data_IF_647641897020
#
_entry.id   IF_647641897020
#
_cell.length_a   1.000
_cell.length_b   1.000
_cell.length_c   1.000
_cell.angle_alpha   90.00
_cell.angle_beta   90.00
_cell.angle_gamma   90.00
#
_symmetry.space_group_name_H-M   'P 1'
#
loop_
_entity.id
_entity.type
_entity.pdbx_description
1 polymer ?
#
# COMPACT_ATOMS: atom_id res chain seq x y z
N UNK A 1 19.01 16.99 -19.63
CA UNK A 1 17.71 17.10 -20.12
C UNK A 1 17.45 16.02 -19.11
N UNK A 2 16.17 16.88 -17.94
CA UNK A 2 15.15 16.49 -16.94
C UNK A 2 14.38 15.28 -17.83
N UNK A 3 14.23 14.02 -17.51
CA UNK A 3 13.40 12.86 -17.93
C UNK A 3 12.11 13.65 -17.27
N UNK A 4 10.59 13.55 -17.78
CA UNK A 4 9.69 13.71 -17.47
C UNK A 4 9.55 12.30 -16.36
N UNK A 5 9.84 12.43 -14.68
CA UNK A 5 10.02 11.12 -13.84
C UNK A 5 8.02 11.17 -14.01
N UNK A 6 7.49 9.77 -14.79
CA UNK A 6 6.16 9.10 -14.80
C UNK A 6 5.65 9.68 -13.58
N UNK A 7 4.88 10.13 -13.29
CA UNK A 7 4.04 10.28 -11.78
C UNK A 7 3.75 9.11 -11.40
N UNK A 8 4.79 8.51 -10.51
CA UNK A 8 4.38 6.99 -9.69
C UNK A 8 2.97 6.91 -9.37
N UNK A 9 1.97 6.16 -9.80
CA UNK A 9 0.78 6.04 -9.01
C UNK A 9 0.56 5.88 -8.12
N UNK A 10 0.07 6.56 -6.86
CA UNK A 10 0.02 6.22 -5.51
C UNK A 10 -1.37 5.70 -6.04
N UNK A 11 -1.73 4.33 -5.13
CA UNK A 11 -2.90 3.87 -4.57
C UNK A 11 -2.91 3.96 -3.21
N UNK A 12 -3.65 4.56 -2.85
CA UNK A 12 -4.34 4.11 -1.47
C UNK A 12 -4.98 2.70 -0.81
N UNK A 13 -4.98 2.55 -0.04
CA UNK A 13 -5.27 1.19 0.49
C UNK A 13 -5.63 1.85 2.13
N UNK A 14 -6.88 1.69 2.60
CA UNK A 14 -7.31 1.80 4.09
C UNK A 14 -7.56 0.35 4.45
N UNK A 15 -6.52 0.28 5.65
CA UNK A 15 -6.51 -1.19 6.31
C UNK A 15 -7.13 -0.60 7.45
N UNK A 16 -8.71 -1.30 7.58
CA UNK A 16 -9.53 -1.11 8.50
C UNK A 16 -9.73 -2.90 9.62
N UNK A 17 -10.56 -2.65 10.67
CA UNK A 17 -10.09 -3.50 11.52
C UNK A 17 -10.64 -5.09 11.21
N UNK A 18 -11.54 -5.40 10.31
CA UNK A 18 -12.03 -6.52 9.61
C UNK A 18 -11.90 -6.45 8.27
N UNK A 19 -10.92 -5.36 7.42
CA UNK A 19 -10.91 -5.25 5.89
C UNK A 19 -9.94 -4.38 5.23
N UNK A 20 -9.59 -4.33 4.23
CA UNK A 20 -8.87 -3.61 3.31
C UNK A 20 -9.41 -2.97 2.36
N UNK A 21 -9.67 -1.67 1.87
CA UNK A 21 -10.35 -0.99 0.94
C UNK A 21 -9.11 -0.20 -0.06
N UNK A 22 -9.48 -0.39 -1.42
CA UNK A 22 -9.85 -1.67 -1.82
C UNK A 22 -9.13 -3.16 -1.52
N UNK A 23 -9.51 -3.82 -1.37
CA UNK A 23 -8.98 -5.30 -1.22
C UNK A 23 -8.57 -6.00 -2.66
N UNK A 24 -9.06 -5.48 -3.60
CA UNK A 24 -8.09 -5.85 -4.88
C UNK A 24 -7.79 -4.82 -5.57
N UNK A 25 -6.10 -5.14 -5.54
CA UNK A 25 -5.31 -4.11 -6.20
C UNK A 25 -4.69 -4.64 -7.56
N UNK A 26 -4.81 -3.80 -8.39
CA UNK A 26 -3.75 -4.08 -9.93
C UNK A 26 -2.70 -3.36 -10.21
N UNK A 27 -1.58 -3.71 -10.39
CA UNK A 27 -0.21 -2.87 -10.50
C UNK A 27 -0.05 -3.01 -11.97
N UNK A 28 0.75 -2.25 -12.72
CA UNK A 28 1.25 -2.84 -13.56
C UNK A 28 2.66 -3.40 -13.57
N UNK A 29 2.72 -4.40 -14.12
CA UNK A 29 4.49 -5.13 -14.52
C UNK A 29 4.99 -4.78 -15.31
N UNK A 30 6.44 -4.61 -14.14
CA UNK A 30 7.66 -4.30 -14.58
C UNK A 30 7.86 -2.62 -14.23
N UNK A 31 6.62 -2.09 -13.49
CA UNK A 31 6.42 -0.63 -13.23
C UNK A 31 6.48 -0.40 -11.80
N UNK A 32 7.30 0.55 -10.80
CA UNK A 32 7.29 0.62 -9.60
C UNK A 32 5.59 1.60 -9.53
N UNK A 33 5.02 0.86 -8.38
CA UNK A 33 3.88 1.81 -8.25
C UNK A 33 4.00 1.90 -6.21
N UNK A 34 3.62 2.89 -6.14
CA UNK A 34 3.65 3.16 -4.82
C UNK A 34 2.24 2.89 -3.72
N UNK A 35 2.13 2.16 -2.91
CA UNK A 35 0.84 1.89 -2.01
C UNK A 35 0.95 2.76 -0.60
N UNK A 36 0.03 3.29 -0.97
CA UNK A 36 -0.03 4.42 0.52
C UNK A 36 -1.54 3.77 1.57
N UNK A 37 -0.46 3.26 2.37
CA UNK A 37 -1.33 2.20 3.87
C UNK A 37 -1.85 2.79 5.09
N UNK A 38 -3.31 3.44 5.31
CA UNK A 38 -3.67 3.99 6.12
C UNK A 38 -4.47 2.82 7.06
N UNK A 39 -3.64 3.03 8.14
CA UNK A 39 -4.59 2.21 9.14
C UNK A 39 -5.41 3.06 9.81
N UNK A 40 -6.90 2.77 9.16
CA UNK A 40 -8.13 3.54 10.01
C UNK A 40 -8.86 2.52 11.05
N UNK A 41 -8.12 1.59 11.27
CA UNK A 41 -8.57 0.28 12.39
C UNK A 41 -8.05 0.95 13.97
N UNK A 42 -8.82 0.54 15.04
CA UNK A 42 -8.84 0.43 16.33
C UNK A 42 -7.22 -0.19 16.17
N UNK A 43 -6.91 -1.18 15.89
CA UNK A 43 -5.99 -2.46 16.16
C UNK A 43 -4.69 -2.14 15.55
N UNK A 44 -3.79 -2.92 15.75
CA UNK A 44 -2.32 -3.34 14.76
C UNK A 44 -3.23 -3.79 13.53
N UNK A 45 -2.56 -3.52 12.44
CA UNK A 45 -2.53 -4.68 11.21
C UNK A 45 -1.57 -5.04 10.26
N UNK A 46 -1.76 -6.08 9.86
CA UNK A 46 -0.40 -6.52 8.32
C UNK A 46 -1.23 -5.96 7.00
N UNK A 47 -0.18 -5.53 6.34
CA UNK A 47 -0.45 -6.00 4.71
C UNK A 47 0.62 -6.71 3.98
N UNK A 48 0.09 -7.89 3.76
CA UNK A 48 0.99 -9.14 3.67
C UNK A 48 0.98 -9.57 2.20
N UNK A 49 1.77 -9.20 1.59
CA UNK A 49 1.39 -10.52 -0.17
C UNK A 49 2.76 -11.47 -0.16
N UNK A 50 2.58 -12.98 0.48
CA UNK A 50 3.63 -13.28 0.21
C UNK A 50 4.89 -13.96 -1.02
N UNK A 51 3.56 -14.05 -1.46
CA UNK A 51 4.53 -13.82 -3.00
C UNK A 51 5.15 -13.29 -3.66
N UNK A 52 4.84 -11.95 -3.19
CA UNK A 52 6.32 -10.72 -3.29
C UNK A 52 6.81 -10.26 -2.35
N UNK A 53 6.69 -11.42 -1.17
CA UNK A 53 7.79 -10.98 0.02
C UNK A 53 7.39 -10.14 0.72
N UNK A 54 6.48 -9.17 0.16
CA UNK A 54 5.49 -8.07 1.91
C UNK A 54 5.25 -8.71 2.61
N UNK A 55 5.36 -7.99 3.53
CA UNK A 55 4.73 -8.17 5.12
C UNK A 55 5.29 -7.21 5.72
N UNK A 56 4.40 -6.62 5.91
CA UNK A 56 4.57 -4.91 6.83
C UNK A 56 3.82 -4.34 7.76
N UNK A 57 3.67 -4.36 8.97
CA UNK A 57 2.55 -3.95 9.74
C UNK A 57 2.49 -2.28 9.85
N UNK A 58 1.15 -1.87 10.13
CA UNK A 58 1.18 -0.86 10.64
C UNK A 58 0.42 -0.76 11.50
N UNK A 59 0.68 0.67 12.72
CA UNK A 59 -0.09 0.90 13.97
C UNK A 59 -1.38 1.16 13.66
N UNK A 60 -2.39 0.86 14.58
CA UNK A 60 -3.53 2.19 14.38
C UNK A 60 -3.51 3.50 14.71
N UNK A 61 -4.20 4.00 13.15
CA UNK A 61 -4.02 5.57 13.28
C UNK A 61 -2.65 5.71 12.73
N UNK A 62 -2.10 4.77 11.77
CA UNK A 62 -0.57 5.50 11.34
C UNK A 62 -1.11 4.93 10.17
N UNK A 63 0.42 5.34 8.95
CA UNK A 63 -0.25 5.31 7.71
C UNK A 63 1.71 4.70 7.11
N UNK A 64 1.86 3.93 6.12
CA UNK A 64 3.10 3.68 5.73
C UNK A 64 2.96 3.75 4.24
N UNK A 65 4.30 4.24 3.74
CA UNK A 65 4.25 3.88 1.99
C UNK A 65 5.56 2.61 1.88
N UNK A 66 4.65 2.45 0.79
CA UNK A 66 5.46 0.98 0.31
C UNK A 66 5.40 1.56 -1.42
N UNK A 67 6.68 1.03 -2.12
CA UNK A 67 7.44 1.49 -3.75
C UNK A 67 6.85 0.08 -4.24
#
# INVERSE_FOLDING_TARGET
>A
MAQPIASAKVIEVDVNDDYFNPNVITIPINESTTLLLKNKGKSEHTFTIKKLGIDVVVESGKEKTLP
#
